data_IF_729294959178
#
_entry.id   IF_729294959178
#
_cell.length_a   1.000
_cell.length_b   1.000
_cell.length_c   1.000
_cell.angle_alpha   90.00
_cell.angle_beta   90.00
_cell.angle_gamma   90.00
#
_symmetry.space_group_name_H-M   'P 1'
#
loop_
_entity.id
_entity.type
_entity.pdbx_description
1 polymer ?
#
# COMPACT_ATOMS: atom_id res chain seq x y z
N UNK A 1 -5.42 4.09 -2.97
CA UNK A 1 -6.67 3.43 -3.53
C UNK A 1 -5.83 2.04 -3.89
N UNK A 2 -6.46 0.78 -3.94
CA UNK A 2 -6.14 -0.36 -4.18
C UNK A 2 -6.95 -0.98 -5.53
N UNK A 3 -6.21 -1.19 -6.53
CA UNK A 3 -6.55 -1.94 -7.67
C UNK A 3 -6.37 -3.45 -8.04
N UNK A 4 -6.62 -3.77 -8.93
CA UNK A 4 -6.05 -5.05 -9.51
C UNK A 4 -5.35 -4.98 -10.45
N UNK A 5 -4.13 -5.43 -10.40
CA UNK A 5 -2.77 -5.73 -11.69
C UNK A 5 -3.39 -6.10 -13.11
N UNK A 6 -4.16 -6.82 -12.83
CA UNK A 6 -4.43 -7.60 -14.75
C UNK A 6 -5.71 -7.74 -15.45
N UNK A 7 -5.47 -6.80 -16.48
CA UNK A 7 -6.93 -7.52 -17.25
C UNK A 7 -8.66 -7.20 -16.61
N UNK A 8 -8.80 -6.22 -15.73
CA UNK A 8 -10.18 -5.14 -15.51
C UNK A 8 -9.57 -4.29 -14.39
N UNK A 9 -9.02 -3.35 -14.54
CA UNK A 9 -8.93 -1.72 -13.99
C UNK A 9 -9.74 -1.60 -12.87
N UNK A 10 -10.49 -2.80 -11.99
CA UNK A 10 -11.54 -2.56 -11.12
C UNK A 10 -11.19 -2.01 -9.68
N UNK A 11 -11.32 -1.00 -9.62
CA UNK A 11 -10.92 -0.71 -8.31
C UNK A 11 -11.60 -2.04 -7.04
N UNK A 12 -10.74 -2.39 -6.14
CA UNK A 12 -11.18 -3.16 -4.89
C UNK A 12 -12.10 -1.99 -4.08
N UNK A 13 -13.15 -2.02 -3.45
CA UNK A 13 -13.87 -1.08 -2.79
C UNK A 13 -13.06 -0.54 -1.37
N UNK A 14 -12.80 0.25 -0.51
CA UNK A 14 -12.20 0.35 0.69
C UNK A 14 -13.44 0.49 1.39
N UNK A 15 -13.23 -0.53 2.17
CA UNK A 15 -14.43 -0.84 3.26
C UNK A 15 -14.38 0.04 4.60
N UNK A 16 -13.25 0.36 4.99
CA UNK A 16 -13.78 1.44 6.08
C UNK A 16 -11.86 1.99 6.13
N UNK A 17 -12.33 3.31 6.48
CA UNK A 17 -10.70 4.68 6.51
C UNK A 17 -10.79 4.68 8.18
N UNK A 18 -9.30 4.58 8.74
CA UNK A 18 -9.26 5.64 9.76
C UNK A 18 -8.15 6.20 9.95
N UNK A 19 -8.44 7.67 10.09
CA UNK A 19 -7.25 8.83 9.98
C UNK A 19 -7.01 8.74 11.69
N UNK A 20 -5.61 8.80 11.92
CA UNK A 20 -4.53 8.92 13.21
C UNK A 20 -3.86 10.44 13.09
N UNK A 21 -4.16 11.33 13.26
CA UNK A 21 -3.13 12.64 13.65
C UNK A 21 -2.22 13.15 14.21
N UNK A 22 -1.26 13.16 14.70
CA UNK A 22 -0.24 14.00 16.02
C UNK A 22 -0.02 15.32 15.39
N UNK A 23 0.20 16.70 16.25
CA UNK A 23 0.33 17.25 15.77
C UNK A 23 1.71 17.81 16.65
N UNK A 24 3.12 18.03 15.91
CA UNK A 24 3.95 18.69 16.85
C UNK A 24 4.99 19.69 16.15
N UNK A 25 4.54 20.80 16.50
CA UNK A 25 4.54 22.24 16.33
C UNK A 25 4.14 22.57 15.16
N UNK A 26 4.98 22.08 14.27
CA UNK A 26 5.06 22.89 12.57
C UNK A 26 5.05 21.50 12.26
N UNK A 27 4.85 20.46 11.76
CA UNK A 27 4.48 18.84 11.73
C UNK A 27 3.40 18.56 12.11
N UNK A 28 2.99 17.38 10.96
CA UNK A 28 1.74 16.56 11.07
C UNK A 28 2.37 15.15 11.44
N UNK A 29 2.29 14.06 12.07
CA UNK A 29 2.48 12.49 12.25
C UNK A 29 0.85 11.87 11.84
N UNK A 30 0.83 11.68 10.01
CA UNK A 30 -0.82 11.13 10.16
C UNK A 30 -0.55 9.86 9.80
N UNK A 31 -1.17 8.51 10.94
CA UNK A 31 -1.74 7.45 10.48
C UNK A 31 -2.94 7.16 9.62
N UNK A 32 -2.84 6.19 8.42
CA UNK A 32 -3.95 6.07 7.85
C UNK A 32 -4.10 5.02 7.23
N UNK A 33 -4.97 4.36 8.25
CA UNK A 33 -5.07 2.71 7.91
C UNK A 33 -6.70 2.36 7.25
N UNK A 34 -6.23 1.52 5.89
CA UNK A 34 -7.14 1.23 5.17
C UNK A 34 -7.88 0.30 5.00
N UNK A 35 -9.28 -0.75 5.31
CA UNK A 35 -9.81 -1.53 4.96
C UNK A 35 -10.01 -1.75 3.43
N UNK A 36 -9.77 -2.81 3.22
CA UNK A 36 -9.88 -3.94 1.72
C UNK A 36 -10.40 -5.23 2.02
N UNK A 37 -11.43 -5.43 1.53
CA UNK A 37 -11.73 -7.20 0.86
C UNK A 37 -11.93 -7.60 -0.26
N UNK A 38 -11.46 -8.70 -0.83
CA UNK A 38 -11.23 -9.29 -1.28
C UNK A 38 -13.30 -9.95 -1.68
N UNK A 39 -13.66 -9.46 -2.46
CA UNK A 39 -14.83 -10.53 -2.26
C UNK A 39 -14.79 -11.38 -3.68
N UNK A 40 -13.73 -11.83 -4.01
CA UNK A 40 -13.70 -12.82 -4.90
C UNK A 40 -13.32 -14.20 -4.33
N UNK A 41 -13.93 -15.30 -5.13
CA UNK A 41 -13.48 -16.27 -4.51
C UNK A 41 -11.87 -17.07 -5.14
N UNK A 42 -11.33 -15.98 -5.45
CA UNK A 42 -9.91 -16.24 -6.07
C UNK A 42 -8.76 -15.40 -5.68
N UNK A 43 -7.30 -15.80 -4.59
CA UNK A 43 -6.27 -14.89 -4.88
C UNK A 43 -6.27 -13.76 -6.27
N UNK A 44 -6.50 -12.21 -5.90
CA UNK A 44 -5.71 -11.37 -6.92
C UNK A 44 -4.48 -10.47 -6.37
N UNK A 45 -4.05 -10.31 -7.57
CA UNK A 45 -2.77 -9.39 -7.63
C UNK A 45 -3.08 -7.74 -7.62
N UNK A 46 -3.06 -6.85 -6.64
CA UNK A 46 -3.25 -5.82 -6.15
C UNK A 46 -2.52 -5.12 -5.95
N UNK A 47 -1.96 -3.59 -6.44
CA UNK A 47 -1.68 -2.51 -6.58
C UNK A 47 -2.41 -1.44 -5.96
N UNK A 48 -1.55 -0.93 -4.78
CA UNK A 48 -1.83 -0.09 -3.82
C UNK A 48 -1.02 1.33 -4.34
N UNK A 49 -2.21 2.36 -4.65
CA UNK A 49 -1.56 3.38 -5.10
C UNK A 49 -2.16 5.06 -4.05
N UNK A 50 -1.28 5.41 -3.58
CA UNK A 50 -1.63 6.65 -2.36
C UNK A 50 -1.03 8.27 -3.01
N UNK A 51 -1.85 8.92 -3.40
CA UNK A 51 -1.46 10.02 -3.49
C UNK A 51 -0.37 10.40 -2.21
N UNK A 52 1.40 11.52 -2.22
CA UNK A 52 1.40 12.35 -1.36
C UNK A 52 1.27 13.38 -1.78
N UNK A 53 1.07 14.74 -0.62
CA UNK A 53 1.08 15.92 -0.93
C UNK A 53 2.87 16.02 -1.26
N UNK A 54 3.22 16.77 -1.78
CA UNK A 54 4.09 17.90 -2.54
C UNK A 54 5.17 17.81 -0.68
N UNK A 55 4.62 18.51 0.08
CA UNK A 55 5.69 18.84 1.24
C UNK A 55 5.41 16.95 2.26
N UNK A 56 5.06 16.10 1.31
CA UNK A 56 4.76 15.30 2.58
C UNK A 56 5.43 14.15 2.39
N UNK A 57 5.97 12.86 3.68
CA UNK A 57 7.10 11.80 3.28
C UNK A 57 6.01 11.07 3.78
N UNK A 58 5.82 9.54 3.24
CA UNK A 58 5.83 8.29 3.67
C UNK A 58 6.91 7.55 4.46
N UNK A 59 7.54 7.75 5.89
CA UNK A 59 8.31 6.71 6.64
C UNK A 59 8.36 5.71 6.83
N UNK A 60 7.05 5.23 7.29
CA UNK A 60 6.55 4.02 7.49
C UNK A 60 5.52 3.18 6.29
N UNK A 61 5.33 2.34 5.89
CA UNK A 61 4.32 1.76 5.38
C UNK A 61 4.00 0.35 5.64
N UNK A 62 2.75 -0.55 5.87
CA UNK A 62 2.40 -1.52 6.22
C UNK A 62 1.17 -2.36 5.84
N UNK A 63 1.30 -3.63 5.27
CA UNK A 63 -0.08 -3.95 5.14
C UNK A 63 -0.08 -5.71 5.80
N UNK A 64 -1.65 -5.43 6.11
CA UNK A 64 -1.30 -6.96 7.12
C UNK A 64 -2.44 -7.25 6.27
N UNK A 65 -2.34 -8.81 5.71
CA UNK A 65 -3.05 -9.10 5.09
C UNK A 65 -2.95 -11.10 5.73
N UNK A 66 -4.85 -11.00 6.41
CA UNK A 66 -5.36 -11.98 7.30
C UNK A 66 -3.83 -11.93 8.67
N UNK A 67 -3.40 -13.19 8.42
CA UNK A 67 -2.29 -12.89 10.11
C UNK A 67 -1.39 -12.54 9.16
N UNK A 68 -0.71 -12.12 8.12
CA UNK A 68 0.36 -12.10 7.82
C UNK A 68 0.36 -10.38 7.83
N UNK A 69 1.93 -9.83 8.55
CA UNK A 69 2.21 -8.25 8.22
C UNK A 69 3.30 -8.45 7.31
N UNK A 70 3.03 -7.50 6.23
CA UNK A 70 4.00 -6.90 5.60
C UNK A 70 4.81 -5.37 5.35
N UNK A 71 5.95 -5.66 6.40
CA UNK A 71 6.27 -4.21 6.47
C UNK A 71 7.49 -3.77 5.06
N UNK A 72 6.97 -2.73 5.06
CA UNK A 72 7.87 -1.90 3.35
C UNK A 72 9.50 -1.60 3.79
N UNK A 73 10.28 -2.30 2.94
CA UNK A 73 11.18 -2.13 2.79
C UNK A 73 11.49 -0.43 1.84
N UNK A 74 11.69 0.74 2.63
CA UNK A 74 11.68 1.54 1.40
C UNK A 74 13.43 1.51 0.82
N UNK A 75 13.48 1.75 -0.07
CA UNK A 75 14.65 1.39 -1.42
C UNK A 75 14.37 2.78 -2.46
N UNK A 76 15.73 3.11 -2.88
CA UNK A 76 15.33 3.75 -4.27
C UNK A 76 14.86 3.30 -5.55
N UNK A 77 14.42 3.78 -6.31
CA UNK A 77 12.90 3.51 -7.60
C UNK A 77 13.39 2.73 -7.95
N UNK A 78 14.85 2.47 -8.88
CA UNK A 78 15.21 1.53 -9.94
C UNK A 78 15.87 0.51 -8.76
N UNK A 79 16.10 0.21 -8.12
CA UNK A 79 16.63 -0.78 -6.95
C UNK A 79 15.31 -1.77 -6.67
N UNK A 80 14.31 -1.07 -6.13
CA UNK A 80 13.06 -1.34 -5.65
C UNK A 80 12.23 -2.09 -7.10
N UNK A 81 12.25 -1.58 -8.46
CA UNK A 81 11.49 -1.79 -9.56
C UNK A 81 12.60 -3.28 -9.68
N UNK A 82 14.10 -3.46 -9.52
CA UNK A 82 14.43 -4.44 -9.88
C UNK A 82 14.35 -5.92 -9.35
N UNK A 83 14.61 -5.78 -7.88
CA UNK A 83 14.37 -6.70 -7.17
C UNK A 83 12.68 -7.07 -6.93
N UNK A 84 11.63 -6.37 -7.40
CA UNK A 84 10.57 -6.92 -7.53
C UNK A 84 10.44 -7.63 -8.63
N UNK A 85 11.10 -7.20 -9.42
CA UNK A 85 11.08 -8.32 -10.59
C UNK A 85 11.87 -9.93 -10.87
N UNK A 86 12.85 -9.53 -10.08
CA UNK A 86 13.79 -10.58 -10.12
C UNK A 86 12.90 -11.85 -8.88
N UNK A 87 12.48 -10.82 -7.94
CA UNK A 87 11.36 -11.93 -7.09
C UNK A 87 10.37 -12.59 -7.04
N UNK A 88 9.57 -11.75 -8.87
CA UNK A 88 8.71 -12.48 -9.71
C UNK A 88 8.88 -13.73 -10.62
N UNK A 89 10.03 -13.41 -10.78
CA UNK A 89 10.47 -14.65 -11.84
C UNK A 89 10.51 -15.76 -10.94
N UNK A 90 10.91 -15.32 -9.63
CA UNK A 90 11.24 -17.02 -8.92
C UNK A 90 10.34 -17.70 -8.02
N UNK A 91 9.05 -17.36 -8.59
CA UNK A 91 7.75 -17.67 -7.79
C UNK A 91 6.95 -18.29 -8.70
#
# INVERSE_FOLDING_TARGET
MLRRANGSSKNIPLKQIKVSTKIHSFAADVTITQFFHNEEQTSIEAVYCFPIEENAAVYAFAAKIDDREIVAQLKEKKQAQREYSDARILA
#
